data_IF_009576205161
#
_entry.id   IF_009576205161
#
_cell.length_a   1.000
_cell.length_b   1.000
_cell.length_c   1.000
_cell.angle_alpha   90.00
_cell.angle_beta   90.00
_cell.angle_gamma   90.00
#
_symmetry.space_group_name_H-M   'P 1'
#
loop_
_entity.id
_entity.type
_entity.pdbx_description
1 polymer ?
#
# COMPACT_ATOMS: atom_id res chain seq x y z
N UNK A 1 -2.91 -13.86 10.59
CA UNK A 1 -3.33 -14.18 9.29
C UNK A 1 -2.70 -12.78 8.35
N UNK A 2 -2.87 -11.59 8.49
CA UNK A 2 -2.92 -10.35 7.28
C UNK A 2 -1.14 -9.93 7.09
N UNK A 3 -0.80 -9.88 8.74
CA UNK A 3 0.69 -9.48 8.76
C UNK A 3 1.64 -10.79 8.75
N UNK A 4 1.32 -11.88 8.85
CA UNK A 4 2.45 -13.15 8.44
C UNK A 4 2.57 -13.03 7.04
N UNK A 5 1.12 -13.03 6.23
CA UNK A 5 1.31 -12.75 4.44
C UNK A 5 1.96 -11.63 4.38
N UNK A 6 1.78 -10.71 4.75
CA UNK A 6 2.58 -9.29 4.66
C UNK A 6 4.00 -9.41 4.88
N UNK A 7 4.40 -9.68 5.99
CA UNK A 7 5.93 -9.65 6.33
C UNK A 7 5.89 -10.76 5.12
N UNK A 8 5.55 -12.12 4.71
CA UNK A 8 6.38 -13.33 3.78
C UNK A 8 6.39 -12.13 2.53
N UNK A 9 5.61 -11.81 2.14
CA UNK A 9 5.96 -10.89 0.84
C UNK A 9 7.09 -9.68 0.55
N UNK A 10 6.43 -9.10 2.02
CA UNK A 10 7.93 -8.16 1.99
C UNK A 10 9.78 -8.58 2.23
N UNK A 11 9.51 -10.10 2.40
CA UNK A 11 11.09 -10.70 2.31
C UNK A 11 11.34 -11.14 0.60
N UNK A 12 10.01 -11.23 -0.09
CA UNK A 12 10.17 -11.80 -1.82
C UNK A 12 9.72 -13.47 -1.35
N UNK A 13 9.26 -13.68 -0.53
CA UNK A 13 8.29 -15.19 0.05
C UNK A 13 6.84 -15.33 -0.74
N UNK A 14 6.93 -15.02 -1.84
CA UNK A 14 5.66 -15.01 -2.85
C UNK A 14 4.89 -16.59 -2.80
N UNK A 15 5.91 -17.74 -3.17
CA UNK A 15 5.36 -19.30 -2.82
C UNK A 15 5.33 -19.41 -1.57
N UNK A 16 5.72 -19.25 -0.59
CA UNK A 16 5.30 -19.23 0.82
C UNK A 16 3.98 -18.58 1.69
N UNK A 17 3.90 -17.52 1.15
CA UNK A 17 2.32 -16.83 1.68
C UNK A 17 1.72 -17.28 0.36
N UNK A 18 1.80 -17.41 -0.69
CA UNK A 18 0.65 -18.28 -1.54
C UNK A 18 -0.03 -19.84 -0.26
N UNK A 19 1.19 -20.48 -0.47
CA UNK A 19 0.50 -22.03 0.84
C UNK A 19 0.29 -21.62 1.90
N UNK A 20 0.97 -20.69 2.77
CA UNK A 20 0.34 -19.89 3.85
C UNK A 20 -1.30 -19.59 3.88
N UNK A 21 -1.60 -18.76 2.57
CA UNK A 21 -2.91 -18.60 2.84
C UNK A 21 -3.72 -19.57 2.24
N UNK A 22 -3.28 -20.49 1.54
CA UNK A 22 -4.53 -21.73 1.24
C UNK A 22 -4.54 -22.21 2.47
N UNK A 23 -3.67 -22.18 3.14
CA UNK A 23 -4.15 -23.46 4.36
C UNK A 23 -4.35 -23.19 5.48
N UNK A 24 -4.30 -21.65 5.60
CA UNK A 24 -4.81 -20.83 7.16
C UNK A 24 -6.07 -20.64 6.46
N UNK A 25 -6.55 -20.43 5.51
CA UNK A 25 -7.82 -19.42 5.32
C UNK A 25 -8.99 -20.01 5.96
N UNK A 26 -9.16 -21.21 5.77
CA UNK A 26 -10.17 -21.94 6.88
C UNK A 26 -10.41 -21.74 8.57
N UNK A 27 -9.31 -21.49 8.71
CA UNK A 27 -9.10 -20.73 10.23
C UNK A 27 -9.58 -19.17 10.18
N UNK A 28 -10.22 -18.14 9.29
CA UNK A 28 -10.20 -16.84 9.62
C UNK A 28 -12.04 -17.55 9.46
N UNK A 29 -12.97 -16.57 10.53
CA UNK A 29 -14.28 -16.43 10.35
C UNK A 29 -14.67 -15.50 9.31
N UNK A 30 -15.94 -16.50 8.58
CA UNK A 30 -16.78 -16.47 7.77
C UNK A 30 -16.69 -15.02 6.87
N UNK A 31 -17.39 -14.32 8.00
CA UNK A 31 -17.73 -12.88 7.95
C UNK A 31 -15.98 -12.00 7.18
N UNK A 32 -15.05 -12.80 7.51
CA UNK A 32 -14.03 -11.95 6.95
C UNK A 32 -13.34 -12.45 6.26
N UNK A 33 -13.36 -13.79 5.58
CA UNK A 33 -12.70 -14.74 4.88
C UNK A 33 -13.16 -14.36 3.10
N UNK A 34 -13.90 -13.99 2.41
CA UNK A 34 -13.62 -12.76 1.51
C UNK A 34 -12.67 -11.72 1.53
N UNK A 35 -12.90 -10.72 2.28
CA UNK A 35 -12.27 -9.94 2.62
C UNK A 35 -10.52 -10.57 2.52
N UNK A 36 -10.33 -10.81 3.60
CA UNK A 36 -8.89 -11.53 3.59
C UNK A 36 -8.53 -12.22 2.41
N UNK A 37 -9.00 -13.28 1.93
CA UNK A 37 -8.62 -13.60 0.22
C UNK A 37 -8.23 -12.88 -0.69
N UNK A 38 -9.35 -11.56 -0.85
CA UNK A 38 -9.42 -11.05 -2.12
C UNK A 38 -7.89 -9.99 -1.71
N UNK A 39 -7.83 -9.56 -0.31
CA UNK A 39 -6.78 -8.68 -0.11
C UNK A 39 -5.60 -9.18 -0.32
N UNK A 40 -5.74 -10.70 0.05
CA UNK A 40 -3.92 -11.02 0.38
C UNK A 40 -3.55 -12.06 -1.61
N UNK A 41 -4.67 -12.51 -2.11
CA UNK A 41 -4.49 -12.24 -3.27
C UNK A 41 -4.23 -11.15 -4.34
N UNK A 42 -4.42 -9.52 -4.05
CA UNK A 42 -4.22 -8.66 -4.53
C UNK A 42 -2.66 -8.46 -4.33
N UNK A 43 -2.24 -8.61 -2.89
CA UNK A 43 -0.65 -8.69 -2.38
C UNK A 43 -0.03 -9.57 -3.45
N UNK A 44 -0.51 -11.07 -3.44
CA UNK A 44 0.20 -11.67 -4.44
C UNK A 44 0.36 -11.45 -5.60
N UNK A 45 -0.50 -11.09 -6.21
CA UNK A 45 -0.75 -10.39 -7.73
C UNK A 45 0.36 -9.26 -7.66
N UNK A 46 -0.03 -7.98 -6.62
CA UNK A 46 0.88 -6.78 -6.84
C UNK A 46 2.63 -7.10 -6.42
N UNK A 47 3.05 -8.34 -5.90
CA UNK A 47 4.15 -8.83 -5.67
C UNK A 47 4.86 -9.49 -6.98
N UNK A 48 4.25 -10.25 -7.41
CA UNK A 48 4.59 -10.83 -8.80
C UNK A 48 4.20 -9.42 -10.10
N UNK A 49 4.31 -8.42 -9.65
CA UNK A 49 4.34 -7.55 -10.72
C UNK A 49 2.90 -7.16 -11.54
N UNK A 50 2.02 -7.91 -11.44
CA UNK A 50 0.47 -8.28 -11.86
C UNK A 50 -0.47 -6.66 -11.21
N UNK A 51 -0.04 -5.87 -11.80
CA UNK A 51 -0.95 -5.10 -11.08
C UNK A 51 -2.36 -4.63 -11.41
N UNK A 52 -2.78 -4.77 -12.53
CA UNK A 52 -4.05 -5.17 -12.88
C UNK A 52 -5.15 -6.18 -12.29
N UNK A 53 -4.16 -7.22 -12.28
CA UNK A 53 -5.26 -8.21 -10.90
C UNK A 53 -5.38 -7.82 -9.97
N UNK A 54 -4.59 -7.07 -9.39
CA UNK A 54 -4.29 -6.81 -7.91
C UNK A 54 -5.13 -5.45 -7.93
N UNK A 55 -5.01 -5.11 -8.85
CA UNK A 55 -6.40 -3.50 -8.80
C UNK A 55 -7.85 -4.39 -9.17
N UNK A 56 -8.41 -5.41 -9.63
CA UNK A 56 -9.62 -6.00 -9.96
C UNK A 56 -9.52 -6.92 -8.69
N UNK A 57 -8.83 -7.37 -7.75
CA UNK A 57 -9.06 -7.83 -6.89
C UNK A 57 -9.35 -6.95 -5.08
N UNK A 58 -8.94 -6.11 -5.51
CA UNK A 58 -9.19 -4.75 -4.62
C UNK A 58 -10.49 -4.19 -4.95
N UNK A 59 -11.34 -4.36 -6.33
CA UNK A 59 -12.46 -3.78 -5.96
C UNK A 59 -13.28 -4.26 -6.08
N UNK A 60 -12.99 -5.39 -5.47
CA UNK A 60 -14.46 -6.74 -6.02
C UNK A 60 -14.77 -6.91 -4.55
N UNK A 61 -14.30 -6.53 -3.67
CA UNK A 61 -14.79 -6.56 -2.24
C UNK A 61 -14.43 -5.08 -0.96
N UNK A 62 -15.98 -5.09 -0.28
CA UNK A 62 -15.98 -4.11 0.81
C UNK A 62 -15.42 -4.29 1.86
N UNK A 63 -14.45 -3.55 2.55
CA UNK A 63 -13.24 -3.75 3.47
C UNK A 63 -13.79 -3.08 4.66
N UNK A 64 -14.90 -3.83 5.61
CA UNK A 64 -15.22 -3.50 6.40
C UNK A 64 -14.04 -3.06 7.89
N UNK A 65 -13.26 -4.13 7.90
CA UNK A 65 -12.41 -3.70 8.73
C UNK A 65 -11.30 -2.81 8.68
N UNK A 66 -11.23 -1.87 9.78
CA UNK A 66 -9.96 -0.82 9.99
C UNK A 66 -8.80 -0.87 8.91
N UNK A 67 -8.34 -2.04 9.54
CA UNK A 67 -6.74 -2.51 9.01
C UNK A 67 -6.86 -3.17 7.60
N UNK A 68 -7.58 -3.69 7.44
CA UNK A 68 -7.70 -4.23 6.15
C UNK A 68 -8.08 -3.35 4.99
N UNK A 69 -8.80 -2.63 5.31
CA UNK A 69 -9.53 -1.26 4.32
C UNK A 69 -7.99 -0.61 4.30
N UNK A 70 -7.67 -0.45 5.02
CA UNK A 70 -6.25 0.56 5.08
C UNK A 70 -5.05 0.10 4.15
N UNK A 71 -4.92 -1.10 4.87
CA UNK A 71 -3.95 -1.96 3.67
C UNK A 71 -4.34 -1.82 2.45
N UNK A 72 -5.77 -2.67 2.21
CA UNK A 72 -5.97 -2.16 0.73
C UNK A 72 -5.57 -0.62 -0.24
N UNK A 73 -6.11 0.80 0.69
CA UNK A 73 -5.97 1.51 -0.35
C UNK A 73 -4.56 1.88 -0.21
N UNK A 74 -3.94 1.49 0.52
CA UNK A 74 -2.08 1.68 0.40
C UNK A 74 -1.87 0.83 -0.95
N UNK A 75 -2.45 -0.27 -0.86
CA UNK A 75 -2.16 -1.20 -2.15
C UNK A 75 -2.84 -0.27 -3.50
N UNK A 76 -3.54 0.00 -3.34
CA UNK A 76 -4.27 0.66 -4.73
C UNK A 76 -3.41 1.76 -4.91
N UNK A 77 -2.62 2.77 -4.22
CA UNK A 77 -2.09 3.86 -4.00
C UNK A 77 -0.67 3.85 -4.91
N UNK A 78 -0.04 2.58 -4.38
CA UNK A 78 0.93 2.01 -5.06
C UNK A 78 0.61 1.79 -6.21
N UNK A 79 -0.17 0.77 -6.65
CA UNK A 79 -0.62 0.81 -8.28
C UNK A 79 -1.05 1.88 -8.96
N UNK A 80 -1.73 2.75 -8.52
CA UNK A 80 -2.21 3.76 -9.32
C UNK A 80 -0.54 4.59 -9.56
N UNK A 81 0.23 4.79 -8.87
CA UNK A 81 1.36 5.42 -8.76
C UNK A 81 2.32 4.42 -10.32
N UNK A 82 2.68 3.42 -9.52
CA UNK A 82 3.19 2.62 -11.19
C UNK A 82 2.76 2.65 -12.30
N UNK A 83 1.31 2.70 -11.88
CA UNK A 83 0.60 3.06 -13.84
C UNK A 83 0.48 4.15 -14.02
N UNK A 84 0.85 5.09 -13.45
CA UNK A 84 0.59 6.81 -14.13
C UNK A 84 -0.39 7.02 -13.59
N UNK A 85 -1.44 5.92 -13.08
CA UNK A 85 -2.51 7.03 -13.21
C UNK A 85 -3.03 7.96 -11.99
N UNK A 86 -2.65 9.25 -13.04
CA UNK A 86 -2.41 10.55 -12.13
C UNK A 86 -4.21 10.81 -11.22
N UNK A 87 -4.93 10.72 -12.02
CA UNK A 87 -6.55 11.30 -11.16
C UNK A 87 -7.03 10.18 -10.29
N UNK A 88 -7.05 8.74 -10.69
CA UNK A 88 -6.77 8.06 -9.88
C UNK A 88 -6.11 8.19 -8.15
N UNK A 89 -4.85 8.08 -8.67
CA UNK A 89 -3.74 8.27 -7.51
C UNK A 89 -4.45 9.60 -6.46
N UNK A 90 -5.06 10.73 -7.18
CA UNK A 90 -5.35 11.62 -6.23
C UNK A 90 -6.01 12.23 -5.46
N UNK A 91 -7.25 10.99 -6.32
CA UNK A 91 -8.62 10.85 -5.89
C UNK A 91 -8.32 9.70 -4.26
N UNK A 92 -7.41 8.66 -5.08
CA UNK A 92 -7.05 7.60 -3.85
C UNK A 92 -6.71 8.31 -2.39
N UNK A 93 -5.72 8.97 -2.75
CA UNK A 93 -4.86 10.18 -1.89
C UNK A 93 -5.71 10.64 -0.85
N UNK A 94 -6.51 11.76 -1.30
CA UNK A 94 -7.64 12.37 -1.02
C UNK A 94 -8.47 11.69 0.24
N UNK A 95 -8.85 10.50 -0.61
CA UNK A 95 -9.75 9.44 0.05
C UNK A 95 -9.35 9.17 1.36
N UNK A 96 -7.75 8.84 1.08
CA UNK A 96 -6.70 7.98 2.15
C UNK A 96 -6.81 9.46 3.46
N UNK A 97 -6.74 10.65 3.13
CA UNK A 97 -6.24 11.35 4.26
C UNK A 97 -7.60 11.95 5.12
N UNK A 98 -8.25 11.95 3.82
CA UNK A 98 -10.00 11.94 4.76
C UNK A 98 -10.37 10.54 5.77
N UNK A 99 -10.17 9.88 5.36
CA UNK A 99 -10.31 8.37 5.90
C UNK A 99 -10.01 8.28 7.12
N UNK A 100 -8.13 8.75 7.08
CA UNK A 100 -7.36 8.47 8.51
C UNK A 100 -7.54 9.55 9.38
N UNK A 101 -8.07 10.70 8.99
CA UNK A 101 -8.58 11.83 9.72
C UNK A 101 -9.55 11.29 10.84
N UNK A 102 -10.48 10.90 10.35
CA UNK A 102 -11.88 10.41 10.47
C UNK A 102 -11.85 9.42 11.65
N UNK A 103 -11.25 8.73 11.39
CA UNK A 103 -10.69 6.88 11.61
C UNK A 103 -9.98 7.24 12.87
N UNK A 104 -10.86 5.64 13.86
CA UNK A 104 -9.85 5.44 15.03
C UNK A 104 -8.90 4.92 14.94
N UNK A 105 -7.57 5.56 14.48
CA UNK A 105 -6.35 5.76 14.39
C UNK A 105 -5.98 6.22 15.85
N UNK A 106 -4.88 5.74 16.26
CA UNK A 106 -3.51 6.32 17.14
C UNK A 106 -3.17 7.68 16.47
N UNK A 107 -2.79 8.45 17.08
CA UNK A 107 -1.80 9.35 16.71
C UNK A 107 -1.05 9.22 15.95
N UNK A 108 0.03 8.15 16.06
CA UNK A 108 1.15 7.78 15.01
C UNK A 108 0.65 6.90 14.32
N UNK A 109 -0.56 6.26 13.78
CA UNK A 109 -0.70 5.70 12.46
C UNK A 109 -1.12 7.10 12.01
N UNK A 110 -1.87 7.92 12.31
CA UNK A 110 -2.67 8.54 11.54
C UNK A 110 -1.04 9.91 10.92
N UNK A 111 0.00 9.81 12.18
CA UNK A 111 1.16 10.62 11.36
C UNK A 111 1.57 9.46 9.83
N UNK A 112 1.57 8.51 10.31
CA UNK A 112 2.48 7.42 9.54
C UNK A 112 1.87 7.65 8.22
N UNK A 113 0.33 7.66 7.98
CA UNK A 113 -0.25 7.08 6.76
C UNK A 113 -0.62 8.93 5.91
N UNK A 114 -0.78 10.06 6.88
CA UNK A 114 -0.47 11.34 6.28
C UNK A 114 1.04 11.60 5.48
N UNK A 115 2.05 11.10 6.68
CA UNK A 115 3.43 11.16 5.78
C UNK A 115 3.47 10.76 4.75
N UNK A 116 3.21 8.95 4.59
CA UNK A 116 3.04 8.82 3.13
C UNK A 116 2.55 9.40 1.81
N UNK A 117 1.05 10.08 2.20
CA UNK A 117 0.43 10.68 1.42
C UNK A 117 1.11 11.98 0.70
N UNK A 118 1.68 12.60 1.74
CA UNK A 118 2.50 13.62 1.58
C UNK A 118 3.24 13.59 0.67
N UNK A 119 4.28 12.02 0.72
CA UNK A 119 5.48 11.97 0.02
C UNK A 119 5.11 11.76 -1.40
N UNK A 120 3.90 10.93 -1.60
CA UNK A 120 3.55 9.87 -2.43
C UNK A 120 3.18 11.43 -3.76
N UNK A 121 2.07 11.97 -3.16
CA UNK A 121 2.13 13.86 -3.54
C UNK A 121 3.31 14.07 -4.23
N UNK A 122 4.36 14.55 -3.51
CA UNK A 122 5.60 14.57 -3.86
C UNK A 122 6.28 13.75 -4.73
N UNK A 123 6.02 12.70 -4.73
CA UNK A 123 6.54 11.92 -6.24
C UNK A 123 6.21 11.60 -7.27
N UNK A 124 4.87 11.64 -7.12
CA UNK A 124 3.75 12.26 -8.17
C UNK A 124 4.07 13.63 -8.93
N UNK A 125 4.46 14.85 -7.88
CA UNK A 125 5.20 16.08 -8.90
C UNK A 125 6.40 15.81 -9.20
N UNK A 126 7.14 15.29 -9.13
CA UNK A 126 8.14 15.93 -9.07
C UNK A 126 8.96 15.81 -10.49
N UNK A 127 9.52 16.87 -10.99
CA UNK A 127 9.82 16.49 -12.26
C UNK A 127 10.79 15.57 -13.15
N UNK A 128 10.59 15.46 -14.04
CA UNK A 128 11.58 14.31 -15.19
C UNK A 128 13.52 15.26 -14.65
N UNK A 129 14.26 14.19 -14.84
CA UNK A 129 15.28 14.73 -14.92
C UNK A 129 16.06 15.69 -13.02
N UNK A 130 14.87 16.01 -12.41
CA UNK A 130 15.22 16.85 -10.94
C UNK A 130 15.89 15.97 -9.80
N UNK A 131 17.13 16.02 -10.61
CA UNK A 131 18.60 15.39 -9.61
C UNK A 131 18.43 15.89 -8.20
N UNK A 132 18.17 17.15 -7.91
CA UNK A 132 18.22 17.82 -6.82
C UNK A 132 17.52 17.73 -6.07
N UNK A 133 15.96 17.67 -6.46
CA UNK A 133 15.11 17.39 -5.85
C UNK A 133 14.91 16.11 -5.47
N UNK A 134 15.43 15.05 -6.22
CA UNK A 134 15.24 13.87 -5.41
C UNK A 134 16.29 13.33 -5.00
N UNK A 135 17.54 14.05 -4.67
CA UNK A 135 17.71 13.79 -3.20
C UNK A 135 17.85 14.81 -2.59
N UNK A 136 16.89 15.53 -2.16
CA UNK A 136 16.28 16.30 -0.91
C UNK A 136 15.26 15.37 -1.16
N UNK A 137 14.33 15.14 -1.50
CA UNK A 137 12.81 14.40 -1.48
C UNK A 137 13.43 12.97 -0.75
N UNK A 138 14.68 12.15 -1.27
CA UNK A 138 15.21 11.26 -0.43
C UNK A 138 15.91 11.24 0.58
N UNK A 139 16.53 12.15 1.42
CA UNK A 139 16.58 13.00 2.51
C UNK A 139 15.38 12.82 3.17
N UNK A 140 14.90 14.13 3.16
CA UNK A 140 13.59 13.83 4.08
C UNK A 140 12.57 12.49 4.14
N UNK A 141 12.98 11.71 3.23
CA UNK A 141 11.71 10.23 3.44
C UNK A 141 12.76 9.64 4.55
N UNK A 142 13.71 9.38 4.26
CA UNK A 142 15.01 8.92 5.25
C UNK A 142 14.78 9.62 7.05
N UNK A 143 14.75 10.81 6.92
CA UNK A 143 14.73 11.36 8.47
C UNK A 143 13.29 11.52 8.95
N UNK A 144 12.07 11.51 8.03
CA UNK A 144 10.56 11.37 8.73
C UNK A 144 10.58 9.99 9.33
N UNK A 145 10.14 10.04 10.40
CA UNK A 145 9.37 8.92 11.27
C UNK A 145 7.85 9.53 11.92
N UNK A 146 6.82 8.83 12.03
CA UNK A 146 6.68 7.62 11.36
C UNK A 146 6.62 7.85 10.06
N UNK A 147 7.29 6.72 9.58
CA UNK A 147 7.05 6.35 7.88
C UNK A 147 7.14 5.02 7.43
N UNK A 148 5.98 3.76 7.57
CA UNK A 148 6.40 2.38 7.36
C UNK A 148 6.39 1.84 5.78
N UNK A 149 6.15 3.03 4.93
CA UNK A 149 6.48 2.79 3.24
C UNK A 149 7.83 3.10 3.03
N UNK A 150 8.75 3.37 3.87
CA UNK A 150 10.06 4.12 3.69
C UNK A 150 10.88 3.48 2.19
N UNK A 151 11.17 2.07 2.51
CA UNK A 151 11.34 1.48 1.25
C UNK A 151 11.10 1.24 0.25
N UNK A 152 9.47 1.27 -0.08
CA UNK A 152 9.09 1.90 -1.00
C UNK A 152 8.87 2.93 -1.99
N UNK A 153 8.72 4.26 -1.03
CA UNK A 153 9.09 5.39 -1.35
C UNK A 153 10.62 5.87 -2.63
N UNK A 154 11.60 4.83 -1.54
CA UNK A 154 12.91 5.75 -2.03
C UNK A 154 13.10 4.55 -3.07
N UNK A 155 12.70 3.28 -3.32
CA UNK A 155 12.79 2.24 -4.85
C UNK A 155 12.34 3.59 -5.76
N UNK A 156 10.85 4.14 -5.84
CA UNK A 156 10.00 4.76 -6.94
C UNK A 156 10.76 5.97 -7.01
N UNK A 157 12.00 6.64 -6.18
CA UNK A 157 13.13 7.89 -6.96
C UNK A 157 14.06 7.38 -7.83
N UNK A 158 14.70 5.37 -7.77
CA UNK A 158 15.46 4.74 -8.32
C UNK A 158 15.03 4.62 -9.90
N UNK A 159 13.80 4.16 -9.83
CA UNK A 159 12.91 4.07 -11.27
C UNK A 159 12.80 4.76 -12.22
N UNK A 160 13.00 6.73 -12.18
CA UNK A 160 12.56 7.79 -13.12
C UNK A 160 13.91 8.26 -13.45
#
# INVERSE_FOLDING_TARGET
>A
FNNIAGIALKLGEISWAAGFIKEYLSFISEEFREATLSLNEARLAYARGNLGQALLLLQDVEYEDLVTNTIARMLLIKIYYQQGETDALSSQLASLENFVRRGSFSRFHKENYLNIARFVKRLASLPPYDDKGRKKLKREIESTGPLSEKEWLIEQLKAR
#
